data_IF_258175335603
#
_entry.id   IF_258175335603
#
_cell.length_a   1.000
_cell.length_b   1.000
_cell.length_c   1.000
_cell.angle_alpha   90.00
_cell.angle_beta   90.00
_cell.angle_gamma   90.00
#
_symmetry.space_group_name_H-M   'P 1'
#
loop_
_entity.id
_entity.type
_entity.pdbx_description
1 polymer ?
#
# COMPACT_ATOMS: atom_id res chain seq x y z
N UNK A 1 -6.79 8.81 30.54
CA UNK A 1 -6.31 8.31 29.44
C UNK A 1 -7.03 7.43 29.00
N UNK A 2 -7.69 7.12 27.60
CA UNK A 2 -8.60 5.85 27.39
C UNK A 2 -7.52 5.40 26.24
N UNK A 3 -7.60 3.97 26.12
CA UNK A 3 -6.78 3.33 25.01
C UNK A 3 -7.54 1.83 25.28
N UNK A 4 -7.07 1.93 23.97
CA UNK A 4 -7.56 -0.04 23.23
C UNK A 4 -6.43 -0.75 22.95
N UNK A 5 -6.59 -1.58 23.51
CA UNK A 5 -5.49 -2.78 23.13
C UNK A 5 -5.81 -3.74 22.41
N UNK A 6 -5.54 -4.22 21.38
CA UNK A 6 -5.15 -5.42 20.35
C UNK A 6 -4.14 -6.75 20.21
N UNK A 7 -4.57 -7.65 20.46
CA UNK A 7 -3.98 -8.68 19.98
C UNK A 7 -4.03 -9.46 18.92
N UNK A 8 -2.89 -8.92 17.76
CA UNK A 8 -3.08 -10.31 16.99
C UNK A 8 -2.28 -11.45 17.08
N UNK A 9 -3.01 -12.26 17.02
CA UNK A 9 -2.37 -13.83 17.52
C UNK A 9 -0.97 -14.42 17.14
N UNK A 10 -0.43 -15.28 17.21
CA UNK A 10 1.27 -15.40 16.46
C UNK A 10 1.38 -15.42 15.06
N UNK A 11 1.82 -14.16 14.78
CA UNK A 11 1.93 -13.79 13.27
C UNK A 11 3.20 -15.34 12.74
N UNK A 12 2.07 -16.00 11.99
CA UNK A 12 3.45 -17.23 11.22
C UNK A 12 3.93 -16.13 9.53
N UNK A 13 5.21 -15.72 9.52
CA UNK A 13 5.74 -15.56 8.63
C UNK A 13 5.53 -14.11 8.19
N UNK A 14 6.41 -13.04 8.39
CA UNK A 14 7.27 -12.81 7.43
C UNK A 14 7.08 -11.35 6.39
N UNK A 15 6.21 -10.28 7.90
CA UNK A 15 6.79 -8.97 6.75
C UNK A 15 7.50 -8.28 8.47
N UNK A 16 8.65 -7.40 8.27
CA UNK A 16 9.66 -6.17 8.89
C UNK A 16 8.33 -5.28 9.55
N UNK A 17 8.59 -5.49 11.19
CA UNK A 17 8.01 -4.08 11.92
C UNK A 17 6.16 -4.38 12.25
N UNK A 18 5.58 -5.07 12.24
CA UNK A 18 4.25 -5.67 12.69
C UNK A 18 4.70 -6.63 14.19
N UNK A 19 3.90 -5.92 15.69
CA UNK A 19 4.30 -6.06 16.12
C UNK A 19 2.92 -7.35 16.87
N UNK A 20 2.98 -8.42 17.11
CA UNK A 20 2.10 -9.05 17.94
C UNK A 20 0.98 -8.64 18.79
N UNK A 21 1.27 -7.00 19.08
CA UNK A 21 0.10 -6.78 20.24
C UNK A 21 0.37 -5.15 19.77
N UNK A 22 -0.52 -4.01 20.03
CA UNK A 22 -0.85 -2.50 19.73
C UNK A 22 -2.23 -1.84 20.44
N UNK A 23 -1.48 -0.52 20.82
CA UNK A 23 -2.24 0.19 21.45
C UNK A 23 -2.81 1.30 20.97
N UNK A 24 -4.25 1.76 20.55
CA UNK A 24 -4.62 2.86 19.98
C UNK A 24 -4.71 4.04 21.00
N UNK A 25 -3.99 5.17 21.10
CA UNK A 25 -3.98 6.43 22.27
C UNK A 25 -4.76 7.50 21.34
N UNK A 26 -4.77 7.14 19.92
CA UNK A 26 -4.63 8.98 19.34
C UNK A 26 -6.48 9.30 19.23
N UNK A 27 -6.75 10.09 19.80
CA UNK A 27 -8.70 10.35 20.39
C UNK A 27 -9.34 10.34 18.92
N UNK A 28 -9.07 10.44 17.60
CA UNK A 28 -9.75 10.30 16.57
C UNK A 28 -9.49 8.64 16.47
N UNK A 29 -8.56 8.33 16.25
CA UNK A 29 -8.61 6.48 16.56
C UNK A 29 -8.98 6.01 17.44
N UNK A 30 -8.79 6.48 18.57
CA UNK A 30 -9.95 6.08 19.79
C UNK A 30 -11.40 5.81 19.41
N UNK A 31 -12.00 7.25 18.95
CA UNK A 31 -13.24 7.50 18.86
C UNK A 31 -13.84 6.78 17.42
N UNK A 32 -12.54 6.25 16.31
CA UNK A 32 -13.32 5.24 15.57
C UNK A 32 -13.56 3.56 16.20
N UNK A 33 -12.70 3.16 16.64
CA UNK A 33 -12.75 1.91 17.34
C UNK A 33 -13.94 1.72 18.60
N UNK A 34 -14.31 2.99 19.03
CA UNK A 34 -14.89 3.01 20.16
C UNK A 34 -16.47 2.76 19.87
N UNK A 35 -16.81 3.92 18.42
CA UNK A 35 -17.63 3.82 17.85
C UNK A 35 -18.08 2.18 17.47
N UNK A 36 -17.69 1.37 17.13
CA UNK A 36 -18.03 0.41 17.17
C UNK A 36 -17.77 -0.85 17.65
N UNK A 37 -17.01 -0.62 18.75
CA UNK A 37 -16.83 -1.34 19.88
C UNK A 37 -18.35 -2.34 20.52
N UNK A 38 -17.88 -3.50 20.44
CA UNK A 38 -19.15 -4.13 21.07
C UNK A 38 -19.54 -3.31 22.67
N UNK A 39 -20.87 -3.53 22.98
CA UNK A 39 -21.57 -3.60 24.30
C UNK A 39 -21.12 -4.32 25.31
N UNK A 40 -21.03 -6.04 25.07
CA UNK A 40 -20.32 -6.44 25.54
C UNK A 40 -19.35 -7.17 25.78
N UNK A 41 -18.53 -7.33 27.62
CA UNK A 41 -17.48 -7.46 27.90
C UNK A 41 -16.58 -8.63 27.63
N UNK A 42 -15.17 -8.74 26.57
CA UNK A 42 -14.91 -9.46 26.15
C UNK A 42 -13.81 -9.96 27.40
N UNK A 43 -13.62 -11.10 27.68
CA UNK A 43 -12.87 -11.27 28.71
C UNK A 43 -11.16 -10.82 28.50
N UNK A 44 -10.88 -9.97 30.09
CA UNK A 44 -9.54 -10.03 30.11
C UNK A 44 -8.22 -10.93 30.21
N UNK A 45 -7.18 -10.90 29.12
CA UNK A 45 -6.46 -11.49 29.07
C UNK A 45 -4.68 -10.84 29.24
N UNK A 46 -4.51 -10.80 30.32
CA UNK A 46 -3.15 -10.95 30.80
C UNK A 46 -1.72 -11.18 30.23
N UNK A 47 -1.02 -10.80 29.26
CA UNK A 47 0.39 -11.04 29.35
C UNK A 47 1.49 -10.12 28.27
N UNK A 48 2.60 -9.75 28.98
CA UNK A 48 3.69 -8.98 28.21
C UNK A 48 3.53 -7.93 27.57
N UNK A 49 4.97 -7.63 27.84
CA UNK A 49 5.24 -6.00 27.49
C UNK A 49 5.08 -5.59 26.02
N UNK A 50 5.20 -4.13 26.10
CA UNK A 50 4.77 -3.64 24.86
C UNK A 50 5.48 -2.11 24.51
N UNK A 51 5.26 -1.87 23.06
CA UNK A 51 6.05 -1.52 21.85
C UNK A 51 4.64 -0.76 20.87
N UNK A 52 4.69 0.83 21.35
CA UNK A 52 3.98 1.41 20.19
C UNK A 52 4.41 2.15 19.31
N UNK A 53 3.27 1.42 18.68
CA UNK A 53 3.57 1.15 16.48
C UNK A 53 3.53 2.35 15.90
N UNK A 54 2.84 3.81 16.56
CA UNK A 54 2.90 4.85 15.99
C UNK A 54 4.00 5.41 16.29
N UNK A 55 4.64 4.98 15.58
CA UNK A 55 6.46 5.77 15.57
C UNK A 55 6.41 6.92 14.85
N UNK A 56 5.99 8.36 15.82
CA UNK A 56 6.39 9.28 15.84
C UNK A 56 7.71 9.36 16.48
N UNK A 57 8.97 9.54 16.90
CA UNK A 57 9.67 9.43 18.09
C UNK A 57 9.52 10.84 19.16
N UNK A 58 8.18 11.46 19.11
CA UNK A 58 7.60 12.14 20.25
C UNK A 58 7.23 11.22 21.18
N UNK A 59 6.34 10.53 21.19
CA UNK A 59 5.44 9.43 21.78
C UNK A 59 5.70 8.25 22.03
N UNK A 60 7.15 7.81 21.93
CA UNK A 60 7.69 6.46 22.13
C UNK A 60 7.64 5.74 23.53
N UNK A 61 6.73 5.78 24.34
CA UNK A 61 7.19 5.68 25.57
C UNK A 61 6.50 4.57 26.00
N UNK A 62 7.52 3.50 27.22
CA UNK A 62 7.12 2.33 27.37
C UNK A 62 5.51 2.13 28.68
N UNK A 63 4.22 1.76 28.08
CA UNK A 63 2.97 1.84 29.00
C UNK A 63 3.47 0.65 30.18
N UNK A 64 3.52 0.99 30.86
CA UNK A 64 3.49 -0.68 32.27
C UNK A 64 2.37 -0.97 32.77
N UNK A 65 1.45 -0.39 32.31
CA UNK A 65 0.17 -0.48 33.14
C UNK A 65 -0.80 -2.30 32.44
N UNK A 66 -1.07 -2.72 33.37
CA UNK A 66 -1.89 -3.97 32.77
C UNK A 66 -2.86 -4.16 33.37
N UNK A 67 -3.56 -3.44 34.35
CA UNK A 67 -4.72 -3.39 34.95
C UNK A 67 -5.26 -1.82 35.20
N UNK A 68 -4.82 -0.84 33.67
CA UNK A 68 -5.74 0.05 33.79
C UNK A 68 -7.06 -0.41 33.25
N UNK A 69 -8.38 0.18 34.58
CA UNK A 69 -9.09 -0.51 33.91
C UNK A 69 -9.67 0.99 32.33
N UNK A 70 -8.91 1.78 32.25
CA UNK A 70 -9.51 2.94 30.86
C UNK A 70 -8.67 1.82 29.88
N UNK A 71 -8.54 0.04 29.86
CA UNK A 71 -7.74 -0.47 29.08
C UNK A 71 -8.67 -1.79 28.27
N UNK A 72 -8.86 -1.44 27.36
CA UNK A 72 -9.96 -2.95 26.73
C UNK A 72 -9.01 -3.32 25.80
N UNK A 73 -9.23 -4.74 26.01
CA UNK A 73 -8.60 -5.63 25.64
C UNK A 73 -9.61 -6.86 24.53
N UNK A 74 -9.15 -7.00 23.15
CA UNK A 74 -9.96 -7.90 22.69
C UNK A 74 -9.33 -8.55 21.89
N UNK A 75 -9.83 -10.00 22.25
CA UNK A 75 -9.01 -11.40 21.12
C UNK A 75 -9.13 -11.55 19.92
N UNK A 76 -8.27 -12.09 19.10
CA UNK A 76 -8.48 -12.33 17.67
C UNK A 76 -9.63 -12.60 17.08
N UNK A 77 -9.97 -13.61 17.66
CA UNK A 77 -10.94 -14.85 17.43
C UNK A 77 -12.29 -14.54 17.81
N UNK A 78 -13.07 -13.27 17.95
CA UNK A 78 -13.83 -12.37 18.34
C UNK A 78 -14.14 -11.00 17.94
N UNK A 79 -13.92 -10.82 16.75
CA UNK A 79 -13.85 -9.26 16.21
C UNK A 79 -14.78 -9.52 15.29
N UNK A 80 -16.14 -8.59 15.66
CA UNK A 80 -17.47 -8.59 15.08
C UNK A 80 -17.05 -7.58 13.97
N UNK A 81 -17.68 -7.67 13.04
CA UNK A 81 -17.62 -6.51 11.83
C UNK A 81 -18.57 -4.82 12.62
N UNK A 82 -18.01 -4.21 12.49
CA UNK A 82 -17.09 -3.78 11.45
C UNK A 82 -15.43 -3.58 12.25
N UNK A 83 -15.23 -3.43 13.47
CA UNK A 83 -14.29 -3.95 14.25
C UNK A 83 -13.19 -4.46 13.50
N UNK A 84 -13.28 -5.84 12.69
CA UNK A 84 -12.50 -6.50 12.28
C UNK A 84 -11.86 -5.93 11.53
N UNK A 85 -12.61 -5.27 10.33
CA UNK A 85 -11.30 -4.65 9.42
C UNK A 85 -11.46 -3.21 9.86
N UNK A 86 -11.31 -2.32 11.19
CA UNK A 86 -9.96 -1.20 11.99
C UNK A 86 -9.39 -2.24 12.44
N UNK A 87 -9.46 -3.34 12.54
CA UNK A 87 -7.90 -4.04 13.53
C UNK A 87 -7.29 -4.89 12.44
N UNK A 88 -7.69 -5.15 11.04
CA UNK A 88 -7.32 -5.61 10.14
C UNK A 88 -6.07 -4.66 9.91
N UNK A 89 -5.13 -5.76 9.64
CA UNK A 89 -3.97 -4.58 9.45
C UNK A 89 -3.51 -4.97 7.48
N UNK A 90 -3.84 -5.90 7.06
CA UNK A 90 -4.42 -5.26 5.18
C UNK A 90 -5.31 -4.72 4.91
N UNK A 91 -6.06 -4.44 5.84
CA UNK A 91 -7.46 -3.36 5.39
C UNK A 91 -7.16 -2.53 5.34
N UNK A 92 -7.21 -1.02 4.06
CA UNK A 92 -7.43 0.29 4.15
C UNK A 92 -7.78 0.82 6.03
N UNK A 93 -8.86 0.31 5.77
CA UNK A 93 -9.69 0.94 7.33
C UNK A 93 -8.77 0.82 8.35
N UNK A 94 -8.13 -0.20 9.09
CA UNK A 94 -6.82 -0.63 9.63
C UNK A 94 -5.70 0.55 10.01
N UNK A 95 -6.08 1.35 9.03
CA UNK A 95 -4.65 2.20 8.76
C UNK A 95 -5.39 3.19 9.63
N UNK A 96 -4.43 3.70 10.81
CA UNK A 96 -4.60 4.99 11.42
C UNK A 96 -5.18 6.40 11.14
N UNK A 97 -6.09 7.14 11.09
CA UNK A 97 -6.69 8.05 10.20
C UNK A 97 -5.77 9.26 9.84
N UNK A 98 -4.86 9.91 11.02
CA UNK A 98 -3.97 10.40 10.57
C UNK A 98 -2.84 10.33 9.21
N UNK A 99 -2.67 8.82 9.41
CA UNK A 99 -1.61 8.21 8.19
C UNK A 99 -2.71 7.84 6.48
N UNK A 100 -3.63 8.19 6.86
CA UNK A 100 -4.37 7.96 6.01
C UNK A 100 -4.53 9.06 4.84
N UNK A 101 -5.19 10.21 5.94
CA UNK A 101 -5.18 11.26 5.62
C UNK A 101 -3.57 12.28 5.35
N UNK A 102 -2.48 12.29 5.95
CA UNK A 102 -1.08 12.25 5.33
C UNK A 102 -0.48 11.78 3.95
N UNK A 103 -1.01 10.64 3.66
CA UNK A 103 -0.57 9.61 2.19
C UNK A 103 -1.66 10.48 1.27
N UNK A 104 -3.14 10.55 1.60
CA UNK A 104 -4.04 11.09 0.71
C UNK A 104 -3.62 13.12 0.08
N UNK A 105 -3.15 13.76 1.14
CA UNK A 105 -2.59 15.07 0.99
C UNK A 105 -1.42 14.87 -0.28
N UNK A 106 -0.90 13.91 0.27
CA UNK A 106 1.15 13.84 -0.88
C UNK A 106 0.57 13.06 -2.26
N UNK A 107 -0.69 12.83 -2.40
CA UNK A 107 -1.20 12.31 -3.91
C UNK A 107 -0.47 12.90 -4.82
N UNK A 108 -0.40 13.37 -6.12
CA UNK A 108 -0.06 14.30 -7.09
C UNK A 108 -1.26 14.79 -7.26
N UNK A 109 -2.14 16.13 -7.74
CA UNK A 109 -2.82 16.90 -7.73
C UNK A 109 -4.25 16.08 -8.59
N UNK A 110 -4.00 15.36 -9.40
CA UNK A 110 -4.83 14.83 -10.58
C UNK A 110 -5.85 13.43 -9.65
N UNK A 111 -4.62 12.84 -8.94
CA UNK A 111 -5.05 11.80 -7.98
C UNK A 111 -5.73 11.84 -6.79
N UNK A 112 -5.45 13.31 -6.21
CA UNK A 112 -6.24 13.67 -4.83
C UNK A 112 -7.27 13.00 -4.47
N UNK A 113 -8.51 13.51 -5.20
CA UNK A 113 -9.81 13.10 -4.82
C UNK A 113 -9.71 11.20 -4.69
N UNK A 114 -9.06 10.47 -5.58
CA UNK A 114 -9.27 9.40 -5.48
C UNK A 114 -8.26 8.42 -4.11
N UNK A 115 -7.42 9.29 -3.71
CA UNK A 115 -6.44 8.82 -3.06
C UNK A 115 -7.31 8.90 -1.32
N UNK A 116 -8.05 9.83 -1.74
CA UNK A 116 -8.74 10.63 -0.53
C UNK A 116 -10.06 9.72 0.22
N UNK A 117 -10.60 8.95 -1.21
CA UNK A 117 -11.80 8.26 -1.40
C UNK A 117 -11.11 6.84 -1.03
N UNK A 118 -9.83 6.43 -1.12
CA UNK A 118 -9.49 4.88 -0.99
C UNK A 118 -8.59 5.53 0.61
N UNK A 119 -8.22 6.18 1.29
CA UNK A 119 -8.00 6.77 2.24
C UNK A 119 -9.26 6.70 3.39
N UNK A 120 -10.89 6.37 2.88
CA UNK A 120 -11.29 6.80 3.49
C UNK A 120 -12.14 5.14 3.36
N UNK A 121 -11.32 4.15 3.41
CA UNK A 121 -12.20 2.68 2.57
C UNK A 121 -12.88 2.32 1.70
N UNK A 122 -13.39 3.44 0.82
CA UNK A 122 -14.47 3.30 -0.14
C UNK A 122 -13.65 2.80 -1.15
N UNK A 123 -14.58 1.44 -2.19
CA UNK A 123 -14.48 0.98 -3.10
C UNK A 123 -14.80 1.65 -4.03
N UNK A 124 -13.52 2.59 -4.51
CA UNK A 124 -13.83 3.64 -5.78
C UNK A 124 -13.24 3.46 -6.72
N UNK A 125 -13.76 3.38 -8.32
CA UNK A 125 -13.11 3.22 -9.32
C UNK A 125 -11.85 4.04 -9.66
N UNK A 126 -10.75 3.46 -10.09
CA UNK A 126 -9.58 4.09 -10.40
C UNK A 126 -9.93 5.32 -11.98
N UNK A 127 -9.48 6.60 -11.81
CA UNK A 127 -9.88 7.53 -12.77
C UNK A 127 -9.55 7.29 -13.86
N UNK A 128 -9.94 7.80 -14.90
CA UNK A 128 -10.19 7.44 -16.23
C UNK A 128 -9.42 8.65 -17.00
N UNK A 129 -8.33 9.03 -18.48
CA UNK A 129 -8.03 9.81 -19.06
C UNK A 129 -6.77 10.99 -18.15
N UNK A 130 -6.45 10.42 -17.01
CA UNK A 130 -5.21 10.83 -16.45
C UNK A 130 -3.73 11.03 -17.09
N UNK A 131 -3.00 11.10 -16.50
CA UNK A 131 -1.38 11.45 -17.57
C UNK A 131 -1.22 10.10 -15.95
N UNK A 132 -0.84 8.59 -16.84
CA UNK A 132 -0.38 7.78 -16.19
C UNK A 132 1.10 7.72 -15.63
N UNK A 133 2.09 8.34 -16.22
CA UNK A 133 3.16 9.28 -15.60
C UNK A 133 3.10 9.40 -14.25
N UNK A 134 1.81 10.02 -13.80
CA UNK A 134 2.23 10.72 -12.41
C UNK A 134 1.63 9.17 -11.11
N UNK A 135 0.85 8.44 -11.92
CA UNK A 135 0.76 7.23 -10.89
C UNK A 135 1.85 6.73 -10.88
N UNK A 136 3.13 6.29 -12.04
CA UNK A 136 4.12 6.08 -11.83
C UNK A 136 5.09 6.17 -10.80
N UNK A 137 4.88 7.82 -11.05
CA UNK A 137 5.83 8.68 -9.86
C UNK A 137 5.40 8.72 -8.68
N UNK A 138 4.13 8.66 -8.55
CA UNK A 138 3.60 8.45 -6.93
C UNK A 138 4.02 7.48 -6.42
N UNK A 139 3.98 6.13 -7.19
CA UNK A 139 4.40 4.85 -6.83
C UNK A 139 5.52 4.55 -6.58
N UNK A 140 6.85 5.17 -7.16
CA UNK A 140 7.93 5.08 -7.31
C UNK A 140 8.70 6.28 -6.21
N UNK A 141 7.35 7.27 -5.26
CA UNK A 141 7.90 8.23 -4.66
C UNK A 141 8.98 7.96 -3.35
N UNK A 142 10.26 8.17 -3.20
CA UNK A 142 10.61 7.47 -2.01
C UNK A 142 9.97 8.46 -0.66
N UNK A 143 9.34 7.62 0.00
CA UNK A 143 8.52 8.24 1.53
C UNK A 143 9.73 8.35 2.56
N UNK A 144 9.48 9.83 3.24
CA UNK A 144 9.94 10.31 4.08
C UNK A 144 10.09 9.52 5.52
N UNK A 145 9.21 8.42 5.68
CA UNK A 145 8.53 7.27 6.57
C UNK A 145 8.12 5.84 5.52
N UNK A 146 9.14 5.80 5.22
CA UNK A 146 9.28 3.74 4.57
C UNK A 146 8.45 2.93 5.05
N UNK A 147 8.27 2.88 7.08
CA UNK A 147 7.67 1.74 7.24
C UNK A 147 6.06 2.67 7.57
N UNK A 148 5.70 3.40 7.24
CA UNK A 148 4.43 3.89 7.53
C UNK A 148 3.08 3.64 7.51
N UNK A 149 2.02 3.19 8.18
CA UNK A 149 1.23 2.14 8.52
C UNK A 149 0.34 2.44 7.43
N UNK A 150 0.07 3.93 6.29
CA UNK A 150 -0.15 3.88 4.97
C UNK A 150 0.78 3.42 4.00
N UNK A 151 1.92 2.79 3.92
CA UNK A 151 2.68 2.09 3.24
C UNK A 151 2.02 1.26 2.04
N UNK A 152 0.76 0.35 2.91
CA UNK A 152 0.04 -0.39 2.29
C UNK A 152 -0.95 -0.03 0.73
N UNK A 153 -1.42 1.08 1.38
CA UNK A 153 -2.11 2.16 0.36
C UNK A 153 -1.32 3.03 -0.42
N UNK A 154 -0.08 2.98 -0.61
CA UNK A 154 0.89 3.94 -1.43
C UNK A 154 1.37 2.76 -2.72
N UNK A 155 1.34 1.38 -1.92
CA UNK A 155 1.67 0.37 -3.18
C UNK A 155 -0.02 -0.13 -4.04
N UNK A 156 -1.02 -0.37 -3.76
CA UNK A 156 -2.17 -0.67 -4.01
C UNK A 156 -2.57 0.20 -4.40
N UNK A 157 -3.11 1.75 -4.31
CA UNK A 157 -3.66 2.79 -5.35
C UNK A 157 -3.44 2.77 -6.17
N UNK A 158 -1.48 3.24 -6.63
CA UNK A 158 -0.91 3.41 -7.68
C UNK A 158 -1.14 2.55 -8.70
N UNK A 159 -0.92 0.38 -8.44
CA UNK A 159 -1.15 -0.16 -8.91
C UNK A 159 -2.82 -0.55 -9.25
N UNK A 160 -3.82 -0.20 -8.48
CA UNK A 160 -5.02 -0.33 -9.44
C UNK A 160 -5.07 0.45 -10.12
N UNK A 161 -4.54 1.50 -10.12
CA UNK A 161 -4.49 2.80 -11.40
C UNK A 161 -3.87 2.29 -13.05
N UNK A 162 -3.02 1.70 -12.44
CA UNK A 162 -2.36 1.08 -13.83
C UNK A 162 -2.51 -0.35 -14.38
N UNK A 163 -3.26 -0.71 -13.41
CA UNK A 163 -3.76 -2.10 -13.69
C UNK A 163 -4.96 -1.53 -14.60
N UNK A 164 -5.51 -0.82 -14.38
CA UNK A 164 -7.19 -0.80 -15.22
C UNK A 164 -6.40 0.43 -16.68
N UNK A 165 -5.68 0.60 -16.68
CA UNK A 165 -5.14 1.32 -17.97
C UNK A 165 -4.37 -0.01 -19.07
N UNK A 166 -5.03 0.65 -20.20
CA UNK A 166 -4.74 -0.12 -21.54
C UNK A 166 -2.94 -0.30 -22.01
N UNK A 167 -2.72 -0.90 -22.25
CA UNK A 167 -0.80 -1.30 -22.54
C UNK A 167 -0.13 -0.26 -23.12
N UNK A 168 -1.23 0.61 -24.27
CA UNK A 168 -0.64 1.59 -25.13
C UNK A 168 -0.71 3.05 -24.17
N UNK A 169 -1.49 3.03 -23.72
CA UNK A 169 -1.20 4.07 -22.25
C UNK A 169 0.25 4.09 -21.46
N UNK A 170 0.06 3.22 -20.87
CA UNK A 170 1.32 2.51 -20.41
C UNK A 170 2.65 2.65 -20.43
N UNK A 171 2.39 2.26 -21.86
CA UNK A 171 3.89 2.18 -22.89
C UNK A 171 3.79 3.74 -23.08
N UNK A 172 3.10 4.75 -23.19
CA UNK A 172 3.45 6.29 -23.26
C UNK A 172 4.12 6.75 -22.15
N UNK A 173 3.52 6.58 -21.19
CA UNK A 173 3.75 6.78 -19.85
C UNK A 173 5.33 6.31 -19.66
N UNK A 174 5.26 5.80 -19.61
CA UNK A 174 7.32 4.58 -19.60
C UNK A 174 7.77 6.37 -20.10
N UNK A 175 7.62 6.87 -20.95
CA UNK A 175 8.42 7.77 -22.44
C UNK A 175 8.39 9.00 -21.18
N UNK A 176 7.48 8.85 -20.39
CA UNK A 176 7.15 10.40 -19.65
C UNK A 176 7.63 10.86 -18.76
N UNK A 177 7.82 9.78 -17.86
CA UNK A 177 8.69 9.43 -16.47
C UNK A 177 9.62 9.55 -16.06
N UNK A 178 9.79 10.09 -15.18
CA UNK A 178 11.28 10.40 -14.37
C UNK A 178 11.78 9.10 -13.89
N UNK A 179 13.34 9.04 -13.27
CA UNK A 179 14.25 8.48 -12.94
C UNK A 179 13.47 7.33 -11.83
N UNK A 180 12.71 7.88 -10.83
CA UNK A 180 12.13 7.19 -9.75
C UNK A 180 10.74 6.70 -10.11
N UNK A 181 10.23 7.23 -11.04
CA UNK A 181 9.10 6.61 -11.75
C UNK A 181 8.77 5.37 -12.54
N UNK A 182 10.48 5.35 -13.29
CA UNK A 182 11.01 4.28 -13.99
C UNK A 182 11.26 3.22 -13.33
N UNK A 183 12.03 3.23 -12.04
CA UNK A 183 12.09 2.02 -11.17
C UNK A 183 10.44 1.28 -10.93
N UNK A 184 9.25 2.61 -10.27
CA UNK A 184 7.53 1.62 -10.55
C UNK A 184 7.05 1.21 -11.68
N UNK A 185 7.88 1.82 -13.12
CA UNK A 185 7.50 1.26 -13.83
C UNK A 185 7.81 -0.04 -14.43
N UNK A 186 9.19 -0.29 -14.21
CA UNK A 186 10.03 -1.91 -14.27
C UNK A 186 9.19 -2.27 -13.38
N UNK A 187 8.95 -2.04 -12.05
CA UNK A 187 7.68 -3.10 -11.43
C UNK A 187 7.18 -3.89 -11.45
N UNK A 188 6.10 -2.49 -12.29
CA UNK A 188 4.83 -2.71 -12.69
C UNK A 188 4.85 -3.75 -13.95
N UNK A 189 5.53 -3.76 -14.53
CA UNK A 189 5.49 -4.38 -15.96
C UNK A 189 6.35 -5.64 -16.29
N UNK A 190 6.89 -6.03 -14.63
CA UNK A 190 7.44 -7.56 -14.08
C UNK A 190 6.71 -7.75 -13.46
N UNK A 191 5.80 -7.31 -12.94
CA UNK A 191 4.34 -8.23 -12.03
C UNK A 191 3.27 -8.88 -12.29
N UNK A 192 2.53 -9.68 -11.84
CA UNK A 192 1.44 -10.38 -11.56
C UNK A 192 0.37 -9.90 -12.28
N UNK A 193 -0.14 -8.79 -11.48
CA UNK A 193 -0.77 -8.03 -12.46
C UNK A 193 -0.75 -7.40 -14.20
N UNK A 194 0.68 -6.82 -14.80
CA UNK A 194 0.81 -6.96 -15.60
C UNK A 194 0.52 -8.55 -16.64
N UNK A 195 1.50 -9.36 -15.79
CA UNK A 195 1.92 -10.68 -17.12
C UNK A 195 0.43 -11.74 -17.13
N UNK A 196 -0.38 -11.55 -15.96
CA UNK A 196 -1.28 -12.27 -15.80
C UNK A 196 -2.25 -11.85 -17.44
N UNK A 197 -1.82 -10.68 -17.83
CA UNK A 197 -3.05 -10.00 -19.09
C UNK A 197 -2.96 -10.96 -20.49
N UNK A 198 -3.90 -11.08 -21.00
CA UNK A 198 -3.97 -11.44 -22.11
C UNK A 198 -2.96 -11.21 -23.27
N UNK A 199 -2.05 -11.95 -23.97
CA UNK A 199 -0.90 -12.08 -24.74
C UNK A 199 -0.75 -10.56 -25.66
N UNK A 200 -1.99 -10.23 -26.06
CA UNK A 200 -2.54 -9.31 -26.71
C UNK A 200 -2.29 -7.87 -26.52
N UNK A 201 -2.20 -7.61 -24.93
CA UNK A 201 -2.01 -6.87 -24.24
C UNK A 201 -0.88 -6.56 -23.29
N UNK A 202 -0.14 -7.15 -23.77
CA UNK A 202 1.15 -7.77 -22.94
C UNK A 202 2.46 -7.32 -24.24
N UNK A 203 2.02 -6.67 -25.34
CA UNK A 203 2.58 -6.39 -26.25
C UNK A 203 2.70 -4.92 -26.20
N UNK A 204 4.18 -4.52 -25.99
CA UNK A 204 4.87 -3.23 -26.16
C UNK A 204 5.64 -2.72 -27.11
N UNK A 205 5.59 -1.42 -27.55
CA UNK A 205 6.52 -1.06 -28.65
C UNK A 205 8.00 -0.98 -28.50
N UNK A 206 8.78 -1.36 -28.83
CA UNK A 206 10.72 -1.59 -29.13
C UNK A 206 10.99 -0.98 -28.18
N UNK A 207 11.07 0.50 -28.94
CA UNK A 207 11.82 1.93 -27.71
C UNK A 207 11.63 1.23 -26.12
N UNK A 208 10.28 1.53 -25.99
CA UNK A 208 10.08 1.01 -24.64
C UNK A 208 10.26 -0.23 -23.81
N UNK A 209 10.14 -1.34 -24.44
CA UNK A 209 11.00 -2.52 -24.04
C UNK A 209 12.19 -2.16 -23.88
N UNK A 210 13.10 -1.80 -24.72
CA UNK A 210 14.28 -1.27 -24.41
C UNK A 210 14.86 -0.51 -23.59
N UNK A 211 13.95 0.77 -23.13
CA UNK A 211 14.00 1.60 -22.07
C UNK A 211 13.94 0.51 -20.54
N UNK A 212 12.88 -0.03 -20.65
CA UNK A 212 12.20 -1.21 -19.39
C UNK A 212 13.60 -1.61 -19.17
N UNK A 213 14.17 -2.93 -20.40
CA UNK A 213 15.05 -3.57 -20.10
C UNK A 213 16.73 -3.20 -19.99
N UNK A 214 16.89 -2.22 -20.74
CA UNK A 214 18.41 -1.55 -19.98
C UNK A 214 17.66 -1.14 -18.41
N UNK A 215 17.09 -0.42 -18.00
CA UNK A 215 16.70 0.32 -16.83
C UNK A 215 17.18 -1.06 -15.53
N UNK A 216 16.36 -1.91 -16.23
CA UNK A 216 16.34 -3.63 -14.95
C UNK A 216 17.78 -3.92 -14.91
N UNK A 217 18.23 -4.24 -16.16
CA UNK A 217 19.75 -4.67 -16.21
C UNK A 217 20.74 -3.82 -15.49
N UNK A 218 20.75 -2.36 -14.98
CA UNK A 218 21.23 -1.55 -14.26
C UNK A 218 21.06 -1.29 -12.29
N UNK A 219 19.77 -1.45 -12.59
CA UNK A 219 19.08 -0.98 -11.37
C UNK A 219 18.25 -2.20 -10.42
N UNK A 220 17.95 -2.94 -11.42
CA UNK A 220 16.67 -3.73 -10.80
C UNK A 220 16.93 -4.93 -11.47
N UNK A 221 17.81 -5.83 -11.70
CA UNK A 221 18.52 -7.47 -12.33
C UNK A 221 17.59 -8.58 -12.06
N UNK A 222 17.03 -8.37 -10.58
CA UNK A 222 15.96 -9.54 -10.10
C UNK A 222 14.89 -9.45 -11.13
N UNK A 223 14.57 -8.32 -11.82
CA UNK A 223 13.00 -8.48 -12.83
C UNK A 223 13.87 -8.50 -14.31
N UNK A 224 14.91 -8.50 -14.41
CA UNK A 224 15.35 -8.55 -15.81
C UNK A 224 14.72 -9.77 -16.56
N UNK A 225 14.93 -10.89 -15.71
CA UNK A 225 14.25 -11.97 -16.08
C UNK A 225 12.80 -12.16 -16.82
N UNK A 226 12.10 -11.84 -15.75
CA UNK A 226 10.81 -11.68 -15.82
C UNK A 226 10.65 -10.76 -17.40
N UNK A 227 10.56 -9.76 -17.53
CA UNK A 227 10.69 -8.56 -18.39
C UNK A 227 11.06 -9.10 -19.94
N UNK A 228 11.94 -9.90 -19.87
CA UNK A 228 12.38 -10.64 -21.22
C UNK A 228 11.32 -11.32 -21.86
N UNK A 229 11.06 -12.24 -20.90
CA UNK A 229 10.37 -13.52 -21.19
C UNK A 229 9.05 -12.98 -21.33
N UNK A 230 8.38 -12.31 -20.59
CA UNK A 230 6.81 -11.45 -20.53
C UNK A 230 6.31 -10.33 -21.34
N UNK A 231 7.17 -9.44 -21.49
CA UNK A 231 7.08 -8.72 -22.38
C UNK A 231 7.55 -8.74 -23.85
N UNK A 232 5.83 -8.96 -24.57
CA UNK A 232 5.78 -9.23 -25.83
C UNK A 232 6.19 -8.00 -26.66
N UNK A 233 6.66 -7.92 -27.74
CA UNK A 233 6.89 -6.90 -28.90
C UNK A 233 5.53 -6.69 -29.47
N UNK A 234 5.39 -5.17 -30.10
CA UNK A 234 4.23 -5.08 -30.86
C UNK A 234 5.22 -5.54 -32.67
N UNK A 235 3.80 -5.93 -33.04
CA UNK A 235 4.17 -6.10 -34.53
C UNK A 235 4.25 -4.80 -34.96
N UNK A 236 5.46 -4.53 -35.97
CA UNK A 236 6.18 -3.50 -36.39
C UNK A 236 7.27 -2.40 -36.19
N UNK A 237 7.81 -3.23 -35.09
CA UNK A 237 9.41 -2.28 -34.12
C UNK A 237 10.01 -3.33 -35.23
N UNK A 238 10.01 -3.90 -36.21
CA UNK A 238 11.46 -4.45 -37.31
C UNK A 238 11.77 -3.73 -37.18
N UNK A 239 13.08 -2.64 -37.28
CA UNK A 239 13.89 -1.59 -37.75
C UNK A 239 14.38 -2.08 -39.37
N UNK A 240 13.92 -1.72 -40.16
CA UNK A 240 14.38 -2.21 -41.51
C UNK A 240 15.96 -1.57 -41.54
N UNK A 241 16.33 -2.69 -41.29
CA UNK A 241 18.18 -2.63 -42.08
C UNK A 241 18.14 -2.37 -43.03
N UNK A 242 18.29 -0.97 -43.63
CA UNK A 242 19.24 -0.31 -44.71
C UNK A 242 20.71 -0.57 -44.63
#
# INVERSE_FOLDING_TARGET
>A
MECVRVHDGEVPDGRPHHPATYEIRGPQELAEVLAVWPDEPVAAHSDAGFVCMCWDPAHAGPSRDAHDPRVRELPDAVRPQPLARLLDRDSPDGIPARHRARWAAAAPGVLRGYAEAMARGEETRPPTGIALAAAFTWRGAVREHPLDAASLLAEVAPLRVLAAAPTAELARAVCETDGDGLDAAVRFFASEEFTARHPKHRRVPDGVRDVLLRYARSRRPGDLAVLERRLLRAPGGRVRRS
#
